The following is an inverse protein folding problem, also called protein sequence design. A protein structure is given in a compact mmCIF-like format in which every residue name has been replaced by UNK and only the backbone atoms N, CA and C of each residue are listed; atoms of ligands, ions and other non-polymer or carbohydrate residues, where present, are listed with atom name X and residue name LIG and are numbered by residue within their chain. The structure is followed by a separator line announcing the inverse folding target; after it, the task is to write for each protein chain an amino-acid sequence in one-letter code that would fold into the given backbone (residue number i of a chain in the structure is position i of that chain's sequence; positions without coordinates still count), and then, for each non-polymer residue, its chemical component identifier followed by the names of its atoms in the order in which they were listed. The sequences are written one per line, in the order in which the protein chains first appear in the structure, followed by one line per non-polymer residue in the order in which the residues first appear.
data_IF_389914563837
#
_entry.id   IF_389914563837
#
_cell.length_a   1.000
_cell.length_b   1.000
_cell.length_c   1.000
_cell.angle_alpha   90.00
_cell.angle_beta   90.00
_cell.angle_gamma   90.00
#
_symmetry.space_group_name_H-M   'P 1'
#
loop_
_entity.id
_entity.type
_entity.pdbx_description
1 polymer ?
#
# COMPACT_ATOMS: atom_id res chain seq x y z
N UNK A 1 21.45 3.34 19.29
CA UNK A 1 20.65 1.96 18.83
C UNK A 1 21.30 1.43 17.92
N UNK A 2 21.97 0.21 18.52
CA UNK A 2 22.64 -0.37 17.15
C UNK A 2 21.26 -1.28 16.38
N UNK A 3 21.41 -0.96 15.13
CA UNK A 3 20.08 -1.68 14.34
C UNK A 3 21.58 -2.81 13.53
N UNK A 4 20.88 -3.84 13.44
CA UNK A 4 21.39 -4.94 12.40
C UNK A 4 22.52 -5.59 12.47
N UNK A 5 22.57 -6.74 12.54
CA UNK A 5 23.37 -7.53 11.93
C UNK A 5 24.05 -7.37 10.15
N UNK A 6 24.84 -6.90 10.08
CA UNK A 6 24.98 -6.57 8.38
C UNK A 6 26.32 -6.20 8.53
N UNK A 7 27.23 -6.76 7.53
CA UNK A 7 28.37 -6.39 7.54
C UNK A 7 28.61 -5.24 6.31
N UNK A 8 27.40 -4.73 5.88
CA UNK A 8 26.86 -3.68 4.81
C UNK A 8 26.97 -2.04 5.51
N UNK A 9 27.49 -1.65 4.83
CA UNK A 9 28.06 0.12 4.87
C UNK A 9 26.44 0.78 5.25
N UNK A 10 26.72 1.85 6.03
CA UNK A 10 25.33 2.55 6.52
C UNK A 10 25.53 3.57 5.45
N UNK A 11 23.50 3.62 5.01
CA UNK A 11 23.30 4.49 3.60
C UNK A 11 23.94 5.92 3.78
N UNK A 12 24.50 6.37 2.93
CA UNK A 12 24.80 7.91 3.09
C UNK A 12 23.38 8.57 3.86
N UNK A 13 24.07 9.83 4.20
CA UNK A 13 23.19 10.70 4.97
C UNK A 13 23.41 11.70 4.27
N UNK A 14 22.54 12.91 3.70
CA UNK A 14 22.31 13.80 3.15
C UNK A 14 22.33 15.03 4.17
N UNK A 15 22.45 15.98 3.07
CA UNK A 15 22.69 17.51 4.54
C UNK A 15 21.85 17.90 5.53
N UNK A 16 19.96 17.45 4.90
CA UNK A 16 19.19 17.72 5.56
C UNK A 16 19.24 16.41 6.49
N UNK A 17 19.43 15.01 6.16
CA UNK A 17 19.41 14.06 7.14
C UNK A 17 20.47 14.64 8.84
N UNK A 18 21.36 15.26 8.53
CA UNK A 18 22.75 15.78 9.51
C UNK A 18 21.97 16.94 10.43
N UNK A 19 21.37 17.70 8.93
CA UNK A 19 20.39 18.73 10.26
C UNK A 19 19.23 18.14 11.19
N UNK A 20 18.16 17.56 10.41
CA UNK A 20 17.46 16.67 11.64
C UNK A 20 17.86 15.95 12.69
N UNK A 21 19.03 15.44 12.23
CA UNK A 21 20.02 14.51 13.15
C UNK A 21 20.40 15.64 14.66
N UNK A 22 21.03 16.77 13.74
CA UNK A 22 21.20 17.68 15.11
C UNK A 22 20.40 18.62 15.87
N UNK A 23 19.16 18.74 15.11
CA UNK A 23 17.83 18.87 15.60
C UNK A 23 17.56 18.56 16.77
N UNK A 24 17.43 16.78 16.55
CA UNK A 24 16.80 15.79 17.18
C UNK A 24 17.90 15.68 18.63
N UNK A 25 19.11 15.92 18.84
CA UNK A 25 19.90 15.81 19.07
C UNK A 25 19.94 17.01 20.38
N UNK A 26 20.01 18.03 19.87
CA UNK A 26 19.13 19.98 20.30
C UNK A 26 18.03 18.92 21.37
N UNK A 27 17.09 19.10 20.98
CA UNK A 27 16.25 19.05 21.72
C UNK A 27 15.93 17.66 22.23
N UNK A 28 17.10 16.72 22.41
CA UNK A 28 16.60 15.77 23.49
C UNK A 28 17.77 16.37 24.70
N UNK A 29 18.74 17.32 24.49
CA UNK A 29 19.50 17.76 25.02
C UNK A 29 18.49 19.26 26.13
N UNK A 30 18.16 19.66 25.58
CA UNK A 30 16.98 20.69 26.14
C UNK A 30 15.70 20.24 26.59
N UNK A 31 15.15 19.02 26.13
CA UNK A 31 13.65 18.40 26.78
C UNK A 31 14.17 17.02 26.70
N UNK A 32 15.11 16.59 28.03
CA UNK A 32 15.29 15.04 28.21
C UNK A 32 14.01 14.28 28.60
N UNK A 33 12.95 15.02 29.03
CA UNK A 33 11.55 14.36 29.21
C UNK A 33 10.37 14.16 28.49
N UNK A 34 10.60 15.12 27.76
CA UNK A 34 10.02 15.67 26.32
C UNK A 34 9.96 14.66 25.51
N UNK A 35 8.62 13.66 25.33
CA UNK A 35 8.23 12.88 24.07
C UNK A 35 8.17 13.29 22.61
N UNK A 36 9.23 13.08 22.01
CA UNK A 36 8.87 14.03 20.37
C UNK A 36 8.32 12.83 20.00
N UNK A 37 7.32 13.87 19.24
CA UNK A 37 5.84 13.91 18.46
C UNK A 37 6.60 14.14 17.03
N UNK A 38 7.12 12.61 16.66
CA UNK A 38 7.97 12.61 15.08
C UNK A 38 6.65 13.88 13.93
N UNK A 39 5.29 13.77 13.97
CA UNK A 39 4.64 14.70 13.12
C UNK A 39 5.36 15.94 12.86
N UNK A 40 5.12 15.97 14.36
CA UNK A 40 5.13 17.52 14.32
C UNK A 40 6.59 18.08 14.31
N UNK A 41 7.49 17.36 14.88
CA UNK A 41 9.25 17.61 14.99
C UNK A 41 10.08 17.56 13.78
N UNK A 42 9.03 16.80 12.71
CA UNK A 42 9.30 16.30 11.04
C UNK A 42 8.70 18.08 10.42
N UNK A 43 7.72 18.82 10.64
CA UNK A 43 7.46 19.79 10.36
C UNK A 43 8.23 20.80 10.81
N UNK A 44 8.59 21.23 12.44
CA UNK A 44 9.70 21.96 12.75
C UNK A 44 10.72 21.83 12.19
N UNK A 45 11.52 21.16 11.68
CA UNK A 45 13.06 20.68 11.30
C UNK A 45 12.48 20.94 9.77
N UNK A 46 11.12 20.90 8.60
CA UNK A 46 11.36 20.95 7.73
C UNK A 46 10.93 22.50 7.31
N UNK A 47 10.51 23.52 8.38
CA UNK A 47 10.68 24.53 8.46
C UNK A 47 11.70 25.47 8.50
N UNK A 48 12.71 25.06 9.67
CA UNK A 48 13.46 25.41 10.10
C UNK A 48 14.97 25.13 8.80
N UNK A 49 14.86 24.08 7.97
CA UNK A 49 15.74 23.78 7.17
C UNK A 49 15.55 25.23 5.77
N UNK A 50 14.39 25.32 5.81
CA UNK A 50 13.94 26.18 4.93
C UNK A 50 14.29 27.21 4.87
N UNK A 51 13.84 28.12 6.68
CA UNK A 51 14.29 29.26 6.81
C UNK A 51 16.04 29.74 7.00
N UNK A 52 16.64 28.64 7.37
CA UNK A 52 17.88 28.78 7.28
C UNK A 52 18.90 29.06 6.45
N UNK A 53 20.04 29.56 6.68
CA UNK A 53 20.83 30.75 5.42
C UNK A 53 21.61 29.69 5.45
N UNK A 54 21.92 29.77 3.95
CA UNK A 54 22.98 29.35 3.00
C UNK A 54 24.51 29.04 3.58
N UNK A 55 24.82 29.80 4.46
CA UNK A 55 25.80 29.48 5.61
C UNK A 55 25.69 28.55 6.52
N UNK A 56 24.78 28.65 6.64
CA UNK A 56 24.46 27.42 7.93
C UNK A 56 24.19 26.07 7.18
N UNK A 57 23.55 26.23 6.01
CA UNK A 57 23.34 24.87 5.34
C UNK A 57 24.61 25.15 4.72
N UNK A 58 25.98 25.23 4.35
CA UNK A 58 27.12 24.89 3.79
C UNK A 58 27.46 23.80 4.38
N UNK A 59 27.36 24.40 6.30
CA UNK A 59 28.55 22.99 6.86
C UNK A 59 27.47 21.66 7.17
N UNK A 60 26.23 21.62 6.48
CA UNK A 60 25.47 20.54 6.29
C UNK A 60 25.96 19.61 5.47
N UNK A 61 26.12 20.96 4.21
CA UNK A 61 26.25 19.80 2.42
C UNK A 61 27.92 19.65 2.81
N UNK A 62 28.49 20.33 3.87
CA UNK A 62 30.14 19.38 3.62
C UNK A 62 30.35 18.58 4.78
N UNK A 63 29.27 17.89 5.52
CA UNK A 63 29.32 16.80 6.54
C UNK A 63 28.80 15.96 5.67
N UNK A 64 27.38 16.63 4.44
CA UNK A 64 26.69 15.28 3.45
C UNK A 64 28.05 14.57 2.31
N UNK A 65 29.21 15.51 2.55
CA UNK A 65 30.49 15.34 1.41
C UNK A 65 31.38 14.80 2.34
N UNK A 66 31.33 14.47 2.93
CA UNK A 66 32.18 13.80 4.28
C UNK A 66 31.36 12.50 4.13
N UNK A 67 30.47 12.84 4.22
CA UNK A 67 29.62 11.03 4.70
C UNK A 67 29.26 9.92 3.27
N UNK A 68 28.95 11.17 2.31
CA UNK A 68 29.05 10.49 0.93
C UNK A 68 30.59 9.63 0.48
N UNK A 69 31.65 10.31 0.94
CA UNK A 69 32.94 9.67 0.90
C UNK A 69 33.10 8.28 1.83
N UNK A 70 32.51 8.66 2.98
CA UNK A 70 32.74 7.82 3.61
C UNK A 70 32.13 6.63 3.11
N UNK A 71 30.97 6.16 2.86
CA UNK A 71 29.67 5.49 2.45
C UNK A 71 30.44 4.66 1.09
N UNK A 72 30.90 5.64 -0.06
CA UNK A 72 31.68 5.15 -1.08
C UNK A 72 32.68 4.87 -1.23
N UNK A 73 34.02 4.64 0.03
CA UNK A 73 34.90 3.80 0.57
C UNK A 73 34.59 2.56 0.83
N UNK A 74 33.45 2.47 2.22
CA UNK A 74 32.91 1.37 2.84
C UNK A 74 32.32 0.48 1.41
N UNK A 75 31.55 0.89 0.82
CA UNK A 75 30.77 0.36 -0.64
C UNK A 75 31.96 -0.28 -1.29
N UNK A 76 32.83 0.26 -1.06
CA UNK A 76 34.03 -0.11 -2.21
C UNK A 76 35.02 -1.80 -1.83
N UNK A 77 35.12 -1.43 -0.41
CA UNK A 77 35.17 -2.77 0.27
C UNK A 77 34.55 -3.77 0.94
N UNK A 78 33.15 -3.44 0.34
CA UNK A 78 31.88 -4.73 0.57
C UNK A 78 31.66 -5.22 -0.67
N UNK A 79 31.86 -6.72 -0.02
CA UNK A 79 31.64 -7.78 -0.95
C UNK A 79 30.04 -7.99 0.05
N UNK A 80 28.84 -8.25 -0.98
CA UNK A 80 27.83 -8.68 -0.40
C UNK A 80 27.52 -10.38 -0.14
N UNK A 81 27.19 -10.79 0.89
CA UNK A 81 27.04 -12.07 1.26
C UNK A 81 26.34 -13.13 0.13
N UNK A 82 26.59 -14.10 -0.86
CA UNK A 82 26.30 -15.25 -1.91
C UNK A 82 25.07 -15.22 -1.66
N UNK A 83 23.61 -14.52 -1.84
CA UNK A 83 22.73 -14.65 -1.98
C UNK A 83 21.50 -13.01 -1.80
N UNK A 84 22.14 -12.11 -1.15
CA UNK A 84 21.84 -11.17 -0.98
C UNK A 84 21.45 -10.41 -2.64
N UNK A 85 20.13 -10.94 -3.33
CA UNK A 85 20.29 -9.94 -4.44
C UNK A 85 19.52 -8.83 -4.13
N UNK A 86 19.63 -7.58 -5.03
CA UNK A 86 19.21 -6.05 -4.28
C UNK A 86 17.99 -5.84 -4.75
N UNK A 87 17.59 -6.08 -3.28
CA UNK A 87 16.26 -5.10 -2.91
C UNK A 87 14.86 -5.72 -3.60
N UNK A 88 14.42 -6.59 -3.15
CA UNK A 88 13.04 -6.68 -3.00
C UNK A 88 12.92 -5.03 -1.75
N UNK A 89 12.76 -4.36 -2.67
CA UNK A 89 12.31 -2.92 -2.04
C UNK A 89 10.81 -3.17 -2.02
N UNK A 90 10.01 -3.20 -1.12
CA UNK A 90 8.60 -3.44 -0.95
C UNK A 90 7.87 -2.21 -2.00
N UNK A 91 7.64 -2.35 -3.30
CA UNK A 91 7.23 -1.89 -4.02
C UNK A 91 5.96 -0.86 -3.48
N UNK A 92 6.22 0.48 -3.70
CA UNK A 92 4.94 1.17 -3.25
C UNK A 92 3.93 0.68 -3.70
N UNK A 93 3.31 0.65 -2.28
CA UNK A 93 1.62 -0.17 -3.01
C UNK A 93 0.98 1.22 -3.61
N UNK A 94 0.66 1.02 -4.58
CA UNK A 94 -0.25 2.06 -5.62
C UNK A 94 -1.23 2.26 -4.48
N UNK A 95 -1.77 2.96 -4.61
CA UNK A 95 -2.80 3.50 -3.24
C UNK A 95 -4.18 3.34 -4.58
N UNK A 96 -5.26 2.48 -5.06
CA UNK A 96 -5.93 1.85 -5.60
C UNK A 96 -6.76 3.18 -6.02
N UNK A 97 -7.39 4.15 -6.31
CA UNK A 97 -8.01 4.62 -6.78
C UNK A 97 -9.39 4.03 -6.47
N UNK A 98 -10.30 4.78 -5.60
CA UNK A 98 -11.29 4.37 -4.97
C UNK A 98 -12.68 4.39 -6.13
N UNK A 99 -12.42 5.90 -7.32
CA UNK A 99 -13.34 5.97 -8.51
C UNK A 99 -12.61 5.32 -9.72
N UNK A 100 -11.65 4.35 -9.62
CA UNK A 100 -11.02 2.80 -10.78
C UNK A 100 -12.01 2.16 -10.70
N UNK A 101 -12.60 1.29 -12.05
CA UNK A 101 -13.43 0.61 -12.13
C UNK A 101 -12.58 -0.13 -11.64
N UNK A 102 -13.33 -1.38 -11.43
CA UNK A 102 -12.96 -2.63 -10.76
C UNK A 102 -12.42 -3.37 -11.70
N UNK A 103 -11.28 -3.90 -11.97
CA UNK A 103 -11.02 -4.99 -12.54
C UNK A 103 -11.54 -5.97 -13.28
N UNK A 104 -11.65 -6.74 -13.93
CA UNK A 104 -12.41 -7.72 -14.76
C UNK A 104 -12.21 -9.13 -14.22
N UNK A 105 -12.62 -10.02 -14.33
CA UNK A 105 -12.52 -11.26 -13.71
C UNK A 105 -11.95 -12.34 -14.56
N UNK A 106 -11.44 -13.16 -14.07
CA UNK A 106 -10.84 -14.22 -14.93
C UNK A 106 -12.26 -15.54 -14.89
N UNK A 107 -12.35 -16.58 -16.11
CA UNK A 107 -12.75 -17.19 -15.98
C UNK A 107 -13.08 -18.57 -14.57
N UNK A 108 -11.64 -18.43 -14.21
CA UNK A 108 -11.44 -19.28 -12.95
C UNK A 108 -11.92 -18.35 -11.79
N UNK A 109 -11.77 -17.13 -11.69
CA UNK A 109 -12.23 -16.54 -10.54
C UNK A 109 -13.81 -16.47 -10.25
N UNK A 110 -14.95 -16.35 -11.55
CA UNK A 110 -15.81 -16.60 -11.78
C UNK A 110 -16.39 -18.15 -10.91
N UNK A 111 -15.51 -18.97 -11.55
CA UNK A 111 -16.16 -19.95 -10.98
C UNK A 111 -15.76 -20.81 -9.76
N UNK A 112 -14.26 -19.76 -8.94
CA UNK A 112 -14.23 -19.57 -7.62
C UNK A 112 -15.31 -19.31 -6.91
N UNK A 113 -15.65 -17.92 -7.32
CA UNK A 113 -16.87 -17.74 -6.90
C UNK A 113 -18.40 -18.49 -6.28
N UNK A 114 -18.56 -18.66 -7.00
CA UNK A 114 -19.89 -19.75 -7.22
C UNK A 114 -19.47 -20.92 -6.65
N UNK A 115 -18.42 -21.72 -6.59
CA UNK A 115 -17.76 -22.93 -6.01
C UNK A 115 -17.04 -22.71 -4.63
N UNK A 116 -16.60 -21.57 -4.29
CA UNK A 116 -16.11 -21.76 -3.24
C UNK A 116 -17.33 -21.71 -1.61
N UNK A 117 -18.46 -21.35 -1.95
CA UNK A 117 -19.46 -22.10 -1.23
C UNK A 117 -19.82 -23.30 -0.86
N UNK A 118 -19.86 -23.82 -2.00
CA UNK A 118 -19.92 -25.61 -2.00
C UNK A 118 -18.89 -26.07 -1.58
N UNK A 119 -17.66 -25.57 -1.63
CA UNK A 119 -16.83 -26.32 -0.95
C UNK A 119 -16.46 -26.32 0.37
N UNK A 120 -16.51 -25.01 0.91
CA UNK A 120 -16.99 -24.39 2.27
C UNK A 120 -17.96 -25.11 3.19
N UNK A 121 -19.30 -25.41 2.19
CA UNK A 121 -20.29 -26.46 3.16
C UNK A 121 -19.60 -27.59 3.34
N UNK A 122 -19.18 -28.48 2.18
CA UNK A 122 -18.32 -29.94 2.07
C UNK A 122 -17.27 -29.71 2.99
N UNK A 123 -16.54 -28.83 3.52
CA UNK A 123 -15.48 -29.03 4.51
C UNK A 123 -15.16 -27.88 5.07
N UNK A 124 -16.29 -27.81 6.18
CA UNK A 124 -16.46 -26.35 7.43
C UNK A 124 -15.10 -26.20 7.85
N UNK A 125 -13.94 -26.84 8.07
CA UNK A 125 -12.64 -27.20 8.63
C UNK A 125 -11.24 -26.42 7.49
N UNK A 126 -11.74 -26.30 6.61
CA UNK A 126 -10.76 -25.74 5.36
C UNK A 126 -10.58 -24.09 5.52
N UNK A 127 -9.65 -24.38 5.78
CA UNK A 127 -9.27 -22.69 5.73
C UNK A 127 -9.13 -21.96 4.51
N UNK A 128 -9.13 -21.25 4.44
CA UNK A 128 -9.43 -20.36 2.85
C UNK A 128 -8.05 -20.95 1.59
N UNK A 129 -7.18 -20.89 2.42
CA UNK A 129 -6.10 -21.28 1.54
C UNK A 129 -6.29 -22.84 1.30
N UNK A 130 -6.71 -23.81 1.29
CA UNK A 130 -7.24 -25.20 1.44
C UNK A 130 -8.41 -25.33 0.69
N UNK A 131 -9.55 -24.38 0.68
CA UNK A 131 -10.29 -24.43 -0.09
C UNK A 131 -9.64 -23.33 -1.25
N UNK A 132 -8.70 -22.81 -1.55
CA UNK A 132 -8.10 -22.11 -2.97
C UNK A 132 -7.53 -23.63 -3.63
N UNK A 133 -6.87 -24.40 -2.92
CA UNK A 133 -6.02 -25.31 -3.79
C UNK A 133 -7.32 -26.47 -4.06
N UNK A 134 -8.05 -26.39 -3.35
CA UNK A 134 -9.35 -27.63 -3.97
C UNK A 134 -10.11 -27.07 -5.10
N UNK A 135 -10.60 -25.70 -5.17
CA UNK A 135 -10.63 -25.17 -6.36
C UNK A 135 -9.90 -24.75 -7.55
N UNK A 136 -8.27 -24.63 -7.30
CA UNK A 136 -7.70 -24.88 -8.27
C UNK A 136 -7.17 -26.45 -8.84
N UNK A 137 -7.41 -27.33 -8.27
CA UNK A 137 -7.64 -28.71 -8.60
C UNK A 137 -8.79 -29.13 -9.67
N UNK A 138 -9.78 -28.90 -9.04
CA UNK A 138 -11.61 -28.64 -9.52
C UNK A 138 -11.43 -28.11 -10.96
N UNK A 139 -10.65 -27.01 -10.74
CA UNK A 139 -10.84 -26.31 -12.78
C UNK A 139 -10.14 -26.58 -13.46
N UNK A 140 -8.81 -27.04 -12.99
CA UNK A 140 -7.87 -28.08 -14.23
C UNK A 140 -8.64 -29.67 -14.37
N UNK A 141 -9.24 -30.08 -13.72
CA UNK A 141 -10.09 -30.92 -13.50
C UNK A 141 -11.87 -31.03 -14.41
N UNK A 142 -12.24 -29.68 -14.77
CA UNK A 142 -13.45 -29.05 -14.86
C UNK A 142 -13.20 -29.17 -16.48
N UNK A 143 -14.54 -29.63 -16.31
CA UNK A 143 -14.80 -29.94 -18.03
C UNK A 143 -14.77 -29.08 -19.24
N UNK A 144 -14.42 -28.79 -20.52
CA UNK A 144 -14.86 -27.86 -21.51
C UNK A 144 -16.24 -26.95 -21.23
N UNK A 145 -17.28 -27.26 -21.33
CA UNK A 145 -18.50 -27.23 -21.04
C UNK A 145 -18.50 -25.90 -19.92
N UNK A 146 -17.96 -26.52 -18.83
CA UNK A 146 -17.83 -25.99 -17.44
C UNK A 146 -17.04 -24.61 -17.68
N UNK A 147 -15.68 -24.66 -18.38
CA UNK A 147 -15.02 -24.20 -18.67
C UNK A 147 -15.72 -22.40 -19.83
N UNK A 148 -16.22 -23.12 -20.74
CA UNK A 148 -16.74 -21.98 -21.79
C UNK A 148 -17.82 -21.56 -20.84
N UNK A 149 -18.49 -22.01 -20.07
CA UNK A 149 -19.54 -21.04 -19.79
C UNK A 149 -19.07 -20.50 -18.87
N UNK A 150 -18.08 -20.22 -17.61
CA UNK A 150 -17.49 -19.60 -17.26
C UNK A 150 -16.30 -18.27 -18.32
N UNK A 151 -15.75 -19.39 -19.12
CA UNK A 151 -15.06 -18.15 -20.05
C UNK A 151 -15.76 -16.90 -20.57
N UNK A 152 -17.30 -17.24 -21.06
CA UNK A 152 -18.57 -16.70 -21.75
C UNK A 152 -18.70 -15.02 -20.74
N UNK A 153 -18.39 -15.74 -19.59
CA UNK A 153 -18.67 -14.76 -18.45
C UNK A 153 -17.90 -13.48 -18.55
N UNK A 154 -16.58 -14.52 -18.35
CA UNK A 154 -15.35 -13.55 -17.92
C UNK A 154 -15.35 -12.64 -19.58
N UNK A 155 -15.54 -13.19 -20.50
CA UNK A 155 -15.52 -12.04 -21.48
C UNK A 155 -16.35 -11.09 -21.55
N UNK A 156 -17.54 -11.15 -21.05
CA UNK A 156 -18.81 -10.18 -21.08
C UNK A 156 -18.09 -9.28 -19.86
N UNK A 157 -17.50 -9.33 -18.91
CA UNK A 157 -16.96 -8.74 -17.64
C UNK A 157 -15.90 -8.23 -18.04
N UNK A 158 -14.85 -8.41 -18.80
CA UNK A 158 -13.76 -8.01 -19.69
C UNK A 158 -14.36 -6.87 -20.43
N UNK A 159 -15.00 -6.82 -21.30
CA UNK A 159 -15.93 -6.33 -22.16
C UNK A 159 -16.73 -4.81 -21.38
N UNK A 160 -17.21 -5.37 -20.61
CA UNK A 160 -17.88 -4.38 -19.11
C UNK A 160 -16.33 -3.46 -18.68
N UNK A 161 -15.38 -4.10 -18.38
CA UNK A 161 -14.07 -3.39 -17.58
C UNK A 161 -13.87 -2.65 -18.53
N UNK A 162 -13.75 -2.91 -19.88
CA UNK A 162 -12.58 -2.06 -21.06
C UNK A 162 -13.95 -0.98 -21.23
N UNK A 163 -15.19 -1.06 -21.39
CA UNK A 163 -16.43 0.32 -21.11
C UNK A 163 -16.01 1.45 -20.22
N UNK A 164 -15.84 0.77 -18.97
CA UNK A 164 -15.82 1.42 -17.80
C UNK A 164 -14.38 2.41 -17.66
N UNK A 165 -13.35 1.56 -17.90
CA UNK A 165 -12.21 2.14 -18.16
C UNK A 165 -11.39 3.30 -19.18
N UNK A 166 -12.26 2.92 -19.99
CA UNK A 166 -12.31 4.05 -21.53
C UNK A 166 -12.89 5.56 -20.98
N UNK A 167 -14.49 5.05 -20.11
CA UNK A 167 -14.40 6.21 -19.74
C UNK A 167 -14.14 6.74 -18.88
N UNK A 168 -13.57 6.32 -17.66
CA UNK A 168 -12.70 6.05 -17.02
C UNK A 168 -11.23 6.88 -17.01
N UNK A 169 -10.72 6.65 -17.92
CA UNK A 169 -9.51 7.28 -18.83
C UNK A 169 -10.07 8.80 -19.22
N UNK A 170 -11.51 8.33 -20.00
CA UNK A 170 -11.60 9.88 -20.61
C UNK A 170 -12.12 10.85 -19.51
N UNK A 171 -12.30 10.75 -18.63
CA UNK A 171 -12.84 11.67 -17.52
C UNK A 171 -12.17 11.78 -16.78
N UNK A 172 -10.55 10.90 -16.31
CA UNK A 172 -9.30 11.44 -15.59
C UNK A 172 -8.49 12.86 -16.59
N UNK A 173 -8.62 12.61 -17.86
CA UNK A 173 -8.33 13.24 -18.98
C UNK A 173 -8.72 14.54 -19.12
N UNK A 174 -10.17 14.47 -18.97
CA UNK A 174 -11.07 16.30 -18.86
C UNK A 174 -11.00 16.82 -18.08
N UNK A 175 -10.47 16.52 -16.52
CA UNK A 175 -9.81 16.91 -15.56
C UNK A 175 -11.42 17.14 -14.41
N UNK A 176 -12.31 16.65 -14.61
CA UNK A 176 -13.79 16.85 -13.34
C UNK A 176 -13.80 16.13 -12.52
N UNK A 177 -13.56 17.24 -11.14
CA UNK A 177 -13.52 16.67 -9.92
C UNK A 177 -14.88 15.86 -9.67
N UNK A 178 -14.81 14.43 -9.61
CA UNK A 178 -16.45 13.85 -9.15
C UNK A 178 -16.47 13.40 -7.47
N UNK A 179 -16.66 14.52 -6.76
CA UNK A 179 -17.27 14.09 -5.64
C UNK A 179 -18.30 12.86 -5.33
N UNK A 180 -18.08 12.45 -4.35
CA UNK A 180 -18.40 10.89 -4.27
C UNK A 180 -19.55 10.84 -3.63
N UNK A 181 -20.56 10.68 -4.44
CA UNK A 181 -22.09 10.31 -3.82
C UNK A 181 -22.19 8.89 -3.47
N UNK A 182 -22.43 8.35 -2.13
CA UNK A 182 -22.36 7.48 -1.21
C UNK A 182 -23.85 6.85 -1.54
N UNK A 183 -23.65 5.95 -2.13
CA UNK A 183 -24.83 5.00 -2.40
C UNK A 183 -25.31 4.17 -1.52
N UNK A 184 -26.06 4.64 -0.41
CA UNK A 184 -26.63 3.81 0.62
C UNK A 184 -28.08 4.51 1.45
N UNK A 185 -29.25 5.35 0.78
CA UNK A 185 -30.10 5.30 1.80
C UNK A 185 -31.52 5.72 0.62
N UNK A 186 -32.64 5.42 1.51
CA UNK A 186 -34.02 5.37 1.31
C UNK A 186 -34.86 4.34 0.25
N UNK A 187 -35.15 3.47 0.34
CA UNK A 187 -36.70 3.86 0.69
C UNK A 187 -37.39 2.97 1.92
N UNK A 188 -37.31 2.92 3.32
CA UNK A 188 -39.00 3.10 4.05
C UNK A 188 -39.93 2.45 3.32
N UNK A 189 -40.50 1.62 3.92
CA UNK A 189 -42.11 1.20 4.36
C UNK A 189 -42.78 -0.06 5.02
N UNK A 190 -42.89 -0.13 6.50
CA UNK A 190 -43.20 -1.12 6.85
C UNK A 190 -43.74 -1.11 8.23
N UNK A 191 -44.68 -0.29 8.56
CA UNK A 191 -45.32 0.05 9.82
C UNK A 191 -45.44 -1.71 10.62
N UNK A 192 -45.20 -1.71 11.65
CA UNK A 192 -45.72 -2.35 12.99
C UNK A 192 -45.61 -1.78 13.59
N UNK A 193 -46.69 -1.13 14.45
CA UNK A 193 -47.40 -0.71 15.97
C UNK A 193 -47.19 -1.68 16.74
N UNK A 194 -46.52 -1.29 18.11
CA UNK A 194 -46.61 -1.61 19.32
C UNK A 194 -46.79 -0.55 20.48
N UNK A 195 -47.77 -0.06 20.62
CA UNK A 195 -48.57 1.01 22.15
C UNK A 195 -47.54 0.06 23.10
N UNK A 196 -47.06 1.03 24.44
CA UNK A 196 -47.42 0.14 25.49
C UNK A 196 -47.39 1.91 26.34
N UNK A 197 -48.36 1.79 26.93
CA UNK A 197 -49.26 2.59 27.85
C UNK A 197 -48.83 1.61 29.10
N UNK A 198 -48.37 2.77 30.31
CA UNK A 198 -48.56 2.83 31.83
C UNK A 198 -47.37 1.73 32.26
N UNK A 199 -46.93 2.09 33.50
CA UNK A 199 -46.75 2.61 34.37
C UNK A 199 -45.44 3.60 34.89
#
# INVERSE_FOLDING_TARGET
MPRGKDSKPRGRMTAYAFFVQTCRQEHKKKHPEEKIVFREFSKKCAMRWKTMSDKEKKRFHEMAEKDKKRYDAEMQNYTPPKGESKGRGKKRKHIKDHNAPKRSLSAFFWFCNDERGKVKLLNPEFGVGDIAKELGKKWSDADPETKSKYEAMAEKDKARYEREMTAYKKKMKDGAPVVGVPANTVKSDSEEEYKEDDE
#
